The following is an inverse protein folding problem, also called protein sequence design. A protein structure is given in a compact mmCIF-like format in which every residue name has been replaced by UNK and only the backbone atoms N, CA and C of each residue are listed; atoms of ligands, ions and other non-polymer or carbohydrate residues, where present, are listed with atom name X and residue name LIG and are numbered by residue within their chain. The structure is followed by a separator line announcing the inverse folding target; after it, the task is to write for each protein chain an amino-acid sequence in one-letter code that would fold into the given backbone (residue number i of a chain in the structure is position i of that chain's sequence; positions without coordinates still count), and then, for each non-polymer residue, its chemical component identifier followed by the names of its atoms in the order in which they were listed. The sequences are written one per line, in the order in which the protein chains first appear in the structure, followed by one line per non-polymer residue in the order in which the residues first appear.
data_IF_033777512557
#
_entry.id   IF_033777512557
#
_cell.length_a   1.000
_cell.length_b   1.000
_cell.length_c   1.000
_cell.angle_alpha   90.00
_cell.angle_beta   90.00
_cell.angle_gamma   90.00
#
_symmetry.space_group_name_H-M   'P 1'
#
loop_
_entity.id
_entity.type
_entity.pdbx_description
1 polymer ?
#
# COMPACT_ATOMS: atom_id res chain seq x y z
N UNK A 1 -17.28 22.37 -6.84
CA UNK A 1 -17.04 20.67 -6.01
C UNK A 1 -17.29 20.86 -4.69
N UNK A 2 -18.01 19.40 -4.19
CA UNK A 2 -18.41 19.10 -3.38
C UNK A 2 -17.28 19.14 -2.41
N UNK A 3 -17.41 19.54 -1.01
CA UNK A 3 -16.12 19.19 -0.33
C UNK A 3 -16.09 17.79 0.58
N UNK A 4 -15.47 17.19 0.62
CA UNK A 4 -15.25 15.92 1.31
C UNK A 4 -15.36 16.06 2.41
N UNK A 5 -15.97 14.95 3.32
CA UNK A 5 -15.78 15.20 4.74
C UNK A 5 -14.60 14.55 5.11
N UNK A 6 -13.84 14.44 6.02
CA UNK A 6 -12.53 14.57 6.86
C UNK A 6 -12.36 13.01 7.09
N UNK A 7 -13.53 12.49 6.96
CA UNK A 7 -13.54 10.98 7.19
C UNK A 7 -13.42 10.28 5.91
N UNK A 8 -13.77 10.46 4.89
CA UNK A 8 -13.68 10.22 3.48
C UNK A 8 -12.13 10.52 3.43
N UNK A 9 -11.93 11.91 3.47
CA UNK A 9 -10.50 11.93 2.76
C UNK A 9 -9.24 11.03 3.91
N UNK A 10 -9.59 11.03 5.05
CA UNK A 10 -8.87 9.91 5.71
C UNK A 10 -8.82 8.53 5.54
N UNK A 11 -10.21 8.19 4.40
CA UNK A 11 -9.66 6.45 4.51
C UNK A 11 -9.02 6.61 3.03
N UNK A 12 -9.51 7.84 1.86
CA UNK A 12 -8.71 7.44 0.98
C UNK A 12 -6.97 7.35 1.08
N UNK A 13 -6.81 7.93 2.39
CA UNK A 13 -5.24 8.37 2.63
C UNK A 13 -4.72 7.03 3.31
N UNK A 14 -5.34 6.29 4.02
CA UNK A 14 -5.53 5.30 4.50
C UNK A 14 -5.54 4.40 3.56
N UNK A 15 -6.35 4.22 2.90
CA UNK A 15 -6.17 2.94 1.29
C UNK A 15 -5.20 2.88 0.81
N UNK A 16 -4.81 3.90 0.40
CA UNK A 16 -3.52 4.77 -0.47
C UNK A 16 -2.05 4.16 0.15
N UNK A 17 -2.24 4.39 1.37
CA UNK A 17 -0.96 3.98 1.97
C UNK A 17 -0.98 2.36 1.93
N UNK A 18 -1.82 1.71 2.86
CA UNK A 18 -2.01 0.48 2.68
C UNK A 18 -1.79 -0.44 1.35
N UNK A 19 -2.14 0.48 0.65
CA UNK A 19 -1.70 -0.27 -0.97
C UNK A 19 -0.57 -0.09 -1.24
N UNK A 20 0.20 0.92 -0.99
CA UNK A 20 1.65 1.31 -1.03
C UNK A 20 2.55 -0.33 -0.34
N UNK A 21 2.23 -0.07 0.91
CA UNK A 21 2.48 -0.63 1.60
C UNK A 21 2.61 -2.18 1.37
N UNK A 22 1.52 -2.51 0.94
CA UNK A 22 1.42 -4.14 0.34
C UNK A 22 2.04 -4.35 -1.07
N UNK A 23 1.99 -3.25 -1.97
CA UNK A 23 2.90 -3.79 -3.26
C UNK A 23 4.71 -4.10 -2.53
N UNK A 24 4.73 -2.83 -2.06
CA UNK A 24 6.18 -3.18 -1.16
C UNK A 24 6.47 -4.30 -0.69
N UNK A 25 5.68 -4.79 0.07
CA UNK A 25 5.60 -6.48 0.95
C UNK A 25 5.93 -7.21 -0.27
N UNK A 26 4.92 -7.39 -1.00
CA UNK A 26 5.17 -8.28 -2.25
C UNK A 26 6.41 -8.21 -3.05
N UNK A 27 6.86 -6.88 -3.39
CA UNK A 27 8.34 -6.67 -3.53
C UNK A 27 9.67 -6.97 -3.15
N UNK A 28 9.20 -6.91 -1.89
CA UNK A 28 9.81 -7.86 -1.01
C UNK A 28 10.65 -8.94 -1.01
N UNK A 29 9.26 -9.62 -0.42
CA UNK A 29 9.42 -11.06 -0.55
C UNK A 29 9.48 -11.57 -1.79
N UNK A 30 9.26 -11.15 -2.48
CA UNK A 30 10.03 -11.95 -3.98
C UNK A 30 11.33 -11.54 -4.43
N UNK A 31 11.51 -10.49 -3.48
CA UNK A 31 13.40 -10.51 -3.70
C UNK A 31 13.88 -11.83 -2.71
N UNK A 32 13.62 -11.63 -1.67
CA UNK A 32 14.43 -12.53 -0.65
C UNK A 32 13.96 -13.45 -1.39
N UNK A 33 13.06 -14.37 -1.61
CA UNK A 33 12.47 -15.71 -2.51
C UNK A 33 13.32 -15.88 -3.23
N UNK A 34 14.10 -15.28 -4.16
CA UNK A 34 14.63 -15.08 -5.43
C UNK A 34 16.06 -15.20 -4.68
N UNK A 35 16.79 -14.57 -3.85
CA UNK A 35 18.05 -14.72 -3.41
C UNK A 35 18.08 -15.72 -2.69
N UNK A 36 17.13 -16.45 -1.84
CA UNK A 36 17.41 -17.88 -1.27
C UNK A 36 16.44 -18.45 -2.12
N UNK A 37 15.65 -18.49 -2.78
CA UNK A 37 15.08 -20.25 -3.72
C UNK A 37 16.01 -19.90 -4.57
N UNK A 38 17.12 -19.42 -4.75
CA UNK A 38 17.16 -19.36 -6.39
C UNK A 38 16.39 -18.89 -7.71
#
# INVERSE_FOLDING_TARGET
RKRLSPQVEQAIHVVGFLILLALMAVVTVGDVRRVFGG
#
